data_IF_281515739842
#
_entry.id   IF_281515739842
#
_cell.length_a   1.000
_cell.length_b   1.000
_cell.length_c   1.000
_cell.angle_alpha   90.00
_cell.angle_beta   90.00
_cell.angle_gamma   90.00
#
_symmetry.space_group_name_H-M   'P 1'
#
loop_
_entity.id
_entity.type
_entity.pdbx_description
1 polymer ?
#
# COMPACT_ATOMS: atom_id res chain seq x y z
N UNK A 1 -9.07 2.70 6.74
CA UNK A 1 -8.61 4.01 5.89
C UNK A 1 -7.37 4.48 6.59
N UNK A 2 -7.27 4.81 7.55
CA UNK A 2 -6.05 5.42 8.43
C UNK A 2 -4.81 5.19 7.77
N UNK A 3 -4.83 3.95 7.84
CA UNK A 3 -3.57 3.00 8.13
C UNK A 3 -2.63 2.82 6.28
N UNK A 4 -3.37 3.08 5.96
CA UNK A 4 -3.42 3.23 3.97
C UNK A 4 -2.51 3.88 3.53
N UNK A 5 -3.14 5.66 4.03
CA UNK A 5 -2.26 6.43 3.42
C UNK A 5 -0.73 6.75 3.83
N UNK A 6 -0.51 6.09 5.24
CA UNK A 6 0.90 5.68 5.45
C UNK A 6 1.57 4.53 4.84
N UNK A 7 1.38 3.83 4.44
CA UNK A 7 1.32 2.63 3.77
C UNK A 7 1.47 2.79 2.38
N UNK A 8 0.60 3.90 1.26
CA UNK A 8 0.84 4.14 0.26
C UNK A 8 1.76 5.13 -0.18
N UNK A 9 2.10 6.24 0.94
CA UNK A 9 2.72 7.25 0.61
C UNK A 9 4.03 7.79 1.61
N UNK A 10 4.23 6.96 2.95
CA UNK A 10 5.35 6.77 3.93
C UNK A 10 6.52 5.84 3.83
N UNK A 11 7.76 6.45 3.37
CA UNK A 11 8.86 5.76 2.88
C UNK A 11 9.65 4.37 3.55
N UNK A 12 8.87 4.63 5.43
CA UNK A 12 9.20 3.70 5.87
C UNK A 12 8.29 2.27 5.95
N UNK A 13 7.26 2.31 5.55
CA UNK A 13 6.22 1.43 6.16
C UNK A 13 5.96 0.66 4.49
N UNK A 14 6.32 1.72 3.53
CA UNK A 14 6.21 0.94 1.62
C UNK A 14 7.77 0.53 1.63
N UNK A 15 8.21 -0.39 2.29
CA UNK A 15 9.83 -1.11 1.54
C UNK A 15 8.95 -1.82 0.00
N UNK A 16 7.79 -1.57 -0.04
CA UNK A 16 7.31 -2.11 -1.34
C UNK A 16 7.82 -0.98 -2.96
N UNK A 17 7.45 0.58 -2.09
CA UNK A 17 7.90 1.47 -3.15
C UNK A 17 8.88 1.74 -3.59
N UNK A 18 10.35 1.66 -2.82
CA UNK A 18 11.54 1.90 -2.10
C UNK A 18 12.08 0.59 -3.29
N UNK A 19 12.12 -0.81 -3.10
CA UNK A 19 12.83 -1.86 -4.28
C UNK A 19 12.57 -1.48 -5.69
N UNK A 20 10.87 -1.05 -5.72
CA UNK A 20 10.78 -0.69 -7.26
C UNK A 20 11.02 0.53 -7.78
N UNK A 21 11.78 1.25 -7.26
CA UNK A 21 12.59 2.69 -7.48
C UNK A 21 13.27 2.23 -9.07
N UNK A 22 12.97 3.31 -9.95
CA UNK A 22 13.75 2.79 -11.14
C UNK A 22 14.16 1.27 -11.87
N UNK A 23 12.92 1.13 -11.59
CA UNK A 23 12.90 -0.80 -12.31
C UNK A 23 13.96 -1.60 -11.22
N UNK A 24 14.02 -1.37 -10.33
CA UNK A 24 14.64 -2.08 -9.25
C UNK A 24 14.89 -4.06 -9.31
N UNK A 25 16.14 -4.10 -9.59
CA UNK A 25 16.18 -5.55 -10.07
C UNK A 25 16.59 -7.00 -9.34
N UNK A 26 16.18 -7.75 -8.77
CA UNK A 26 16.46 -8.75 -7.75
C UNK A 26 16.54 -10.00 -9.46
N UNK A 27 17.58 -10.84 -8.95
CA UNK A 27 18.46 -11.99 -10.28
C UNK A 27 18.41 -11.49 -11.63
N UNK A 28 18.08 -10.32 -11.97
CA UNK A 28 18.51 -10.01 -13.18
C UNK A 28 16.54 -10.16 -14.01
N UNK A 29 15.80 -9.72 -13.23
CA UNK A 29 14.59 -9.44 -13.72
C UNK A 29 13.71 -8.23 -12.88
N UNK A 30 12.95 -7.83 -13.37
CA UNK A 30 12.72 -6.61 -12.41
C UNK A 30 11.47 -6.80 -11.16
N UNK A 31 11.71 -6.64 -10.09
CA UNK A 31 10.75 -6.26 -8.76
C UNK A 31 9.42 -6.32 -9.62
N UNK A 32 9.65 -4.47 -10.09
CA UNK A 32 8.19 -4.06 -10.46
C UNK A 32 7.50 -5.60 -11.75
N UNK A 33 7.75 -6.12 -12.14
CA UNK A 33 7.47 -7.71 -13.27
C UNK A 33 6.92 -8.47 -12.24
N UNK A 34 7.86 -8.80 -11.16
CA UNK A 34 7.23 -9.75 -10.04
C UNK A 34 6.25 -9.34 -9.41
N UNK A 35 5.77 -8.26 -8.92
CA UNK A 35 4.58 -7.71 -8.19
C UNK A 35 3.20 -7.83 -9.13
N UNK A 36 3.66 -6.83 -10.19
CA UNK A 36 2.38 -6.45 -11.29
C UNK A 36 2.05 -8.22 -11.43
N UNK A 37 2.89 -9.54 -11.73
CA UNK A 37 2.73 -10.55 -11.94
C UNK A 37 1.70 -11.30 -11.41
N UNK A 38 2.27 -11.37 -9.35
CA UNK A 38 1.49 -12.15 -8.62
C UNK A 38 0.32 -10.96 -8.27
N UNK A 39 0.10 -9.92 -8.61
CA UNK A 39 -0.94 -9.25 -8.61
C UNK A 39 -2.24 -10.19 -9.76
N UNK A 40 -1.81 -10.09 -11.02
CA UNK A 40 -2.38 -10.51 -12.13
C UNK A 40 -2.80 -12.14 -11.48
N UNK A 41 -1.78 -12.80 -11.28
CA UNK A 41 -1.97 -14.70 -11.14
C UNK A 41 -3.13 -14.32 -10.04
N UNK A 42 -3.29 -13.57 -8.51
CA UNK A 42 -4.43 -13.68 -8.01
C UNK A 42 -6.02 -13.16 -8.60
N UNK A 43 -5.82 -12.29 -9.60
CA UNK A 43 -6.67 -11.75 -10.48
C UNK A 43 -7.43 -12.95 -11.39
N UNK A 44 -6.53 -13.57 -11.43
CA UNK A 44 -7.00 -14.87 -12.26
C UNK A 44 -8.09 -15.47 -12.27
N UNK A 45 -8.06 -15.32 -10.93
CA UNK A 45 -9.60 -16.51 -10.07
C UNK A 45 -10.84 -16.15 -10.62
N UNK A 46 -10.44 -14.75 -10.66
CA UNK A 46 -12.19 -14.28 -10.88
C UNK A 46 -13.05 -14.67 -11.98
N UNK A 47 -14.23 -14.96 -11.31
CA UNK A 47 -15.45 -15.52 -12.36
C UNK A 47 -16.35 -14.39 -12.27
N UNK A 48 -16.59 -13.49 -13.14
CA UNK A 48 -17.30 -12.60 -13.77
C UNK A 48 -19.00 -13.11 -13.88
N UNK A 49 -19.24 -14.62 -14.13
CA UNK A 49 -20.41 -14.94 -14.17
C UNK A 49 -21.16 -14.99 -12.90
N UNK A 50 -19.96 -15.97 -12.17
CA UNK A 50 -20.38 -16.16 -10.15
C UNK A 50 -19.49 -15.16 -8.95
N UNK A 51 -19.49 -14.27 -9.95
CA UNK A 51 -18.72 -12.78 -9.33
C UNK A 51 -18.09 -13.22 -8.12
N UNK A 52 -17.17 -14.23 -8.13
CA UNK A 52 -16.40 -15.15 -7.22
C UNK A 52 -15.07 -14.80 -7.62
N UNK A 53 -13.68 -14.78 -6.63
CA UNK A 53 -12.32 -14.74 -6.70
C UNK A 53 -12.12 -13.11 -7.63
N UNK A 54 -10.81 -13.27 -7.73
CA UNK A 54 -10.86 -11.99 -7.98
C UNK A 54 -9.16 -11.25 -6.92
N UNK A 55 -8.69 -10.16 -7.15
CA UNK A 55 -7.94 -9.55 -6.08
C UNK A 55 -7.99 -9.52 -4.34
N UNK A 56 -8.03 -10.69 -4.15
CA UNK A 56 -8.74 -11.24 -2.84
C UNK A 56 -7.76 -12.20 -2.18
N UNK A 57 -6.37 -12.37 -2.40
CA UNK A 57 -5.21 -12.68 -1.36
C UNK A 57 -5.44 -14.60 -1.78
N UNK A 58 -6.18 -14.93 -2.91
CA UNK A 58 -6.47 -16.60 -2.67
C UNK A 58 -5.24 -17.25 -3.98
N UNK A 59 -4.12 -16.32 -4.12
CA UNK A 59 -3.32 -16.91 -5.09
C UNK A 59 -2.73 -18.31 -4.71
N UNK A 60 -2.64 -19.26 -5.33
CA UNK A 60 -1.85 -20.45 -4.75
C UNK A 60 -0.76 -20.09 -5.15
N UNK A 61 0.25 -20.40 -4.34
CA UNK A 61 1.53 -19.70 -4.46
C UNK A 61 2.43 -20.57 -4.88
N UNK A 62 2.58 -21.03 -6.30
CA UNK A 62 3.89 -21.20 -7.00
C UNK A 62 5.01 -21.73 -6.14
N UNK A 63 5.88 -22.38 -6.54
CA UNK A 63 7.15 -21.86 -5.61
C UNK A 63 7.99 -20.68 -6.43
N UNK A 64 7.72 -20.08 -7.56
CA UNK A 64 8.59 -18.85 -8.30
C UNK A 64 7.79 -17.63 -7.44
N UNK A 65 6.54 -17.83 -6.86
CA UNK A 65 6.27 -16.37 -6.28
C UNK A 65 6.51 -16.31 -4.96
N UNK A 66 7.02 -17.59 -3.84
CA UNK A 66 7.26 -17.26 -2.85
C UNK A 66 8.07 -16.14 -2.42
N UNK A 67 9.21 -15.82 -2.93
CA UNK A 67 10.21 -14.99 -2.51
C UNK A 67 9.11 -13.52 -2.96
N UNK A 68 8.51 -12.87 -3.91
CA UNK A 68 7.68 -11.98 -4.30
C UNK A 68 6.75 -11.86 -2.64
N UNK A 69 5.63 -13.08 -2.55
CA UNK A 69 4.94 -13.41 -1.31
C UNK A 69 6.09 -12.00 -0.28
N UNK A 70 6.97 -13.08 0.08
CA UNK A 70 8.32 -12.70 1.10
C UNK A 70 7.92 -11.15 1.35
N UNK A 71 8.47 -10.55 -0.05
CA UNK A 71 8.64 -8.96 0.07
C UNK A 71 7.83 -8.30 0.51
N UNK A 72 6.10 -8.52 0.61
CA UNK A 72 4.86 -8.16 1.13
C UNK A 72 4.64 -8.24 2.87
N UNK A 73 5.64 -9.34 3.33
CA UNK A 73 5.25 -9.30 4.46
C UNK A 73 6.16 -8.76 5.54
N UNK A 74 6.96 -7.78 5.30
CA UNK A 74 6.60 -6.52 6.18
C UNK A 74 6.11 -5.40 6.41
N UNK A 75 4.81 -5.54 5.61
CA UNK A 75 3.87 -4.79 5.23
C UNK A 75 3.07 -4.94 6.62
N UNK A 76 2.92 -3.74 7.48
CA UNK A 76 1.81 -4.14 8.94
C UNK A 76 0.00 -4.39 8.32
N UNK A 77 0.17 -5.91 8.34
CA UNK A 77 -0.89 -7.11 7.95
C UNK A 77 -1.95 -6.59 8.57
N UNK A 78 -1.72 -6.24 9.97
CA UNK A 78 -2.80 -6.22 11.11
C UNK A 78 -3.74 -5.14 11.13
N UNK A 79 -3.64 -4.41 9.78
CA UNK A 79 -4.91 -3.23 9.59
C UNK A 79 -4.86 -3.44 7.86
N UNK A 80 -4.24 -3.89 7.27
CA UNK A 80 -4.35 -3.63 5.68
C UNK A 80 -3.73 -5.41 4.63
N UNK A 81 -5.66 -5.98 4.41
CA UNK A 81 -5.56 -7.24 4.41
C UNK A 81 -3.95 -7.22 3.21
N UNK A 82 -3.56 -8.53 2.92
CA UNK A 82 -2.88 -9.01 2.05
C UNK A 82 -3.33 -8.56 0.95
N UNK A 83 -4.43 -8.80 0.31
CA UNK A 83 -5.26 -8.81 -0.92
C UNK A 83 -5.41 -7.03 -1.15
N UNK A 84 -5.61 -6.22 -0.32
CA UNK A 84 -4.90 -4.45 -0.50
C UNK A 84 -3.35 -4.31 -0.78
N UNK A 85 -2.60 -4.94 -0.17
CA UNK A 85 -0.75 -5.07 -0.50
C UNK A 85 -0.31 -5.89 -1.83
N UNK A 86 -1.07 -6.98 -2.51
CA UNK A 86 -0.70 -6.61 -3.51
C UNK A 86 -0.83 -5.71 -4.16
N UNK A 87 -2.26 -4.86 -4.42
CA UNK A 87 -2.25 -3.89 -5.12
C UNK A 87 -1.67 -2.97 -5.30
N UNK A 88 -1.30 -2.64 -3.89
CA UNK A 88 -0.48 -1.21 -3.24
C UNK A 88 1.06 -2.08 -4.30
N UNK A 89 1.21 -3.34 -4.59
CA UNK A 89 2.50 -3.26 -4.70
C UNK A 89 2.35 -3.44 -6.57
N UNK A 90 1.52 -3.73 -6.77
CA UNK A 90 1.77 -3.79 -8.09
C UNK A 90 1.37 -2.29 -8.77
N UNK A 91 0.64 -1.44 -8.05
CA UNK A 91 0.37 0.40 -8.47
C UNK A 91 2.03 0.42 -7.88
N UNK A 92 2.71 0.17 -7.24
CA UNK A 92 4.16 1.01 -6.85
C UNK A 92 5.10 0.15 -7.99
N UNK A 93 5.02 -0.83 -8.44
CA UNK A 93 5.49 -1.45 -9.63
C UNK A 93 5.40 -0.53 -10.95
N UNK A 94 4.39 -0.57 -11.12
CA UNK A 94 4.14 0.75 -12.57
C UNK A 94 4.60 2.14 -12.45
N UNK A 95 4.34 2.58 -11.15
CA UNK A 95 5.34 3.79 -10.91
C UNK A 95 6.52 3.95 -10.61
N UNK A 96 6.95 2.76 -9.80
CA UNK A 96 8.89 2.73 -10.28
C UNK A 96 9.25 2.33 -11.43
N UNK A 97 8.22 1.86 -12.22
CA UNK A 97 9.27 1.60 -13.23
C UNK A 97 8.68 2.91 -14.64
N UNK A 98 8.52 4.18 -14.19
CA UNK A 98 8.10 5.00 -14.73
C UNK A 98 7.13 5.55 -15.31
N UNK A 99 6.05 4.34 -14.83
CA UNK A 99 4.60 4.69 -15.28
C UNK A 99 3.77 5.90 -14.35
N UNK A 100 2.35 5.92 -14.53
CA UNK A 100 1.67 7.54 -13.93
C UNK A 100 1.34 6.48 -12.71
N UNK A 101 0.43 7.50 -11.80
CA UNK A 101 0.12 6.46 -10.96
C UNK A 101 -1.04 6.05 -11.45
N UNK A 102 -1.48 4.67 -10.81
CA UNK A 102 -2.77 4.53 -10.80
C UNK A 102 -3.64 5.23 -8.95
N UNK A 103 -4.63 5.12 -9.65
CA UNK A 103 -5.89 5.04 -8.63
C UNK A 103 -5.94 4.24 -7.57
N UNK A 104 -5.78 4.25 -5.93
CA UNK A 104 -5.88 3.03 -5.49
C UNK A 104 -7.25 3.09 -4.18
N UNK A 105 -8.10 2.26 -4.36
CA UNK A 105 -9.20 1.95 -3.60
C UNK A 105 -8.60 1.05 -2.75
N UNK A 106 -9.16 0.69 -1.56
CA UNK A 106 -9.23 -0.42 -0.35
C UNK A 106 -10.20 -0.94 0.08
N UNK A 107 -10.02 -1.53 0.78
CA UNK A 107 -10.98 -2.37 1.50
C UNK A 107 -11.22 -3.73 0.61
N UNK A 108 -10.27 -4.16 -0.15
CA UNK A 108 -10.34 -5.95 -0.51
C UNK A 108 -10.57 -6.58 0.68
N UNK A 109 -11.06 -8.01 0.90
CA UNK A 109 -11.11 -8.85 1.43
C UNK A 109 -10.77 -9.79 1.53
N UNK A 110 -9.05 -10.41 2.17
CA UNK A 110 -8.41 -11.58 2.25
C UNK A 110 -9.19 -12.90 1.94
N UNK A 111 -9.03 -13.88 0.59
CA UNK A 111 -9.90 -15.18 1.38
C UNK A 111 -8.75 -16.07 2.02
N UNK A 112 -10.14 -17.03 2.71
CA UNK A 112 -10.06 -17.48 3.65
C UNK A 112 -9.36 -18.93 3.31
N UNK A 113 -9.14 -19.22 1.94
CA UNK A 113 -9.05 -20.73 0.82
C UNK A 113 -8.45 -19.92 -0.30
N UNK A 114 -7.68 -21.27 -0.76
CA UNK A 114 -7.01 -21.09 -2.00
C UNK A 114 -8.04 -20.99 -3.16
N UNK A 115 -7.82 -20.12 -4.46
CA UNK A 115 -8.57 -19.80 -5.01
C UNK A 115 -8.33 -21.04 -6.09
N UNK A 116 -9.28 -21.00 -6.81
CA UNK A 116 -8.73 -22.22 -8.87
C UNK A 116 -7.50 -21.88 -9.59
N UNK A 117 -7.18 -23.11 -9.99
CA UNK A 117 -6.10 -22.57 -10.97
C UNK A 117 -6.37 -22.52 -12.09
N UNK A 118 -6.26 -21.11 -12.51
CA UNK A 118 -7.05 -20.34 -13.79
C UNK A 118 -6.28 -19.31 -14.21
N UNK A 119 -5.07 -19.23 -14.15
CA UNK A 119 -4.21 -18.03 -14.76
C UNK A 119 -4.13 -18.78 -16.10
N UNK A 120 -3.78 -17.84 -17.19
CA UNK A 120 -3.56 -18.52 -18.44
C UNK A 120 -2.07 -18.82 -19.00
N UNK A 121 -1.96 -20.40 -19.69
CA UNK A 121 -0.31 -20.97 -19.61
C UNK A 121 -0.18 -20.29 -21.30
N UNK A 122 0.79 -19.80 -21.68
CA UNK A 122 1.66 -19.37 -22.62
C UNK A 122 1.13 -21.03 -23.54
N UNK A 123 0.99 -21.96 -23.84
CA UNK A 123 1.00 -22.76 -24.59
C UNK A 123 -0.85 -23.12 -25.09
N UNK A 124 -2.09 -22.47 -24.28
CA UNK A 124 -3.03 -22.63 -24.79
C UNK A 124 -3.34 -22.01 -25.89
N UNK A 125 -4.08 -22.13 -26.55
CA UNK A 125 -5.01 -21.84 -28.06
C UNK A 125 -5.43 -20.19 -27.76
N UNK A 126 -5.43 -19.33 -28.82
CA UNK A 126 -6.04 -18.19 -28.96
C UNK A 126 -7.65 -17.78 -28.00
N UNK A 127 -8.94 -19.11 -28.46
CA UNK A 127 -10.01 -19.29 -27.78
C UNK A 127 -10.02 -19.43 -26.32
N UNK A 128 -9.23 -20.95 -25.68
CA UNK A 128 -9.13 -20.53 -24.65
C UNK A 128 -8.42 -19.19 -23.73
N UNK A 129 -7.48 -18.72 -24.18
CA UNK A 129 -7.23 -17.51 -23.39
C UNK A 129 -8.26 -16.36 -23.63
N UNK A 130 -8.73 -16.24 -24.70
CA UNK A 130 -9.81 -15.02 -24.95
C UNK A 130 -11.11 -15.55 -23.86
N UNK A 131 -11.38 -16.63 -23.87
CA UNK A 131 -12.55 -17.33 -22.80
C UNK A 131 -11.79 -17.31 -21.39
N UNK A 132 -11.04 -17.50 -20.95
CA UNK A 132 -9.58 -16.87 -19.84
C UNK A 132 -10.01 -15.55 -19.29
N UNK A 133 -9.95 -14.46 -20.28
CA UNK A 133 -9.77 -13.04 -19.81
C UNK A 133 -10.93 -12.75 -20.25
N UNK A 134 -12.29 -13.12 -21.06
CA UNK A 134 -13.63 -12.59 -20.89
C UNK A 134 -14.51 -13.25 -19.39
N UNK A 135 -13.72 -14.32 -18.70
CA UNK A 135 -13.98 -14.87 -17.48
C UNK A 135 -13.67 -13.88 -16.24
N UNK A 136 -12.25 -13.12 -16.85
CA UNK A 136 -11.94 -12.30 -15.90
C UNK A 136 -12.56 -10.71 -16.22
N UNK A 137 -13.30 -10.90 -16.95
CA UNK A 137 -13.92 -9.33 -17.34
C UNK A 137 -13.43 -8.60 -18.27
N UNK A 138 -12.48 -9.07 -19.09
CA UNK A 138 -11.77 -8.51 -20.05
C UNK A 138 -12.18 -9.02 -21.24
N UNK A 139 -12.30 -8.18 -22.80
CA UNK A 139 -13.14 -8.73 -23.71
C UNK A 139 -10.93 -8.55 -24.83
N UNK A 140 -11.50 -9.38 -26.50
CA UNK A 140 -10.59 -9.47 -26.80
C UNK A 140 -9.54 -8.43 -27.19
N UNK A 141 -9.93 -7.09 -27.16
CA UNK A 141 -9.17 -6.00 -27.16
C UNK A 141 -8.61 -5.92 -25.95
N UNK A 142 -9.10 -5.89 -24.90
CA UNK A 142 -8.37 -5.70 -23.50
C UNK A 142 -7.68 -6.76 -23.01
N UNK A 143 -7.79 -7.82 -23.05
CA UNK A 143 -6.83 -9.13 -23.52
C UNK A 143 -5.57 -8.36 -23.84
N UNK A 144 -5.76 -8.23 -25.31
CA UNK A 144 -4.29 -7.61 -25.99
C UNK A 144 -3.50 -6.58 -25.42
N UNK A 145 -4.63 -5.31 -25.06
CA UNK A 145 -3.68 -4.17 -24.39
C UNK A 145 -3.27 -4.22 -22.74
N UNK A 146 -3.96 -5.07 -22.09
CA UNK A 146 -3.43 -5.64 -20.62
C UNK A 146 -2.03 -6.58 -20.46
N UNK A 147 -2.21 -7.14 -22.05
CA UNK A 147 -0.91 -8.40 -21.93
C UNK A 147 0.26 -7.34 -22.44
N UNK A 148 -0.02 -6.37 -23.51
CA UNK A 148 1.21 -5.56 -23.86
C UNK A 148 1.45 -4.59 -22.47
N UNK A 149 0.66 -4.05 -21.80
CA UNK A 149 0.77 -2.96 -20.57
C UNK A 149 1.57 -3.82 -19.59
N UNK A 150 0.98 -5.31 -19.12
CA UNK A 150 2.07 -5.97 -18.03
C UNK A 150 3.66 -6.69 -18.70
N UNK A 151 3.56 -6.81 -20.13
CA UNK A 151 4.81 -7.30 -20.70
C UNK A 151 5.91 -6.37 -21.24
N UNK A 152 5.42 -4.90 -20.64
CA UNK A 152 6.26 -3.83 -20.67
C UNK A 152 7.32 -4.22 -19.97
N UNK A 153 7.26 -4.31 -18.55
CA UNK A 153 7.85 -4.60 -17.22
C UNK A 153 8.84 -5.60 -17.43
N UNK A 154 8.41 -6.96 -18.13
CA UNK A 154 8.38 -8.41 -17.56
C UNK A 154 9.70 -9.24 -18.46
N UNK A 155 10.11 -10.24 -18.32
CA UNK A 155 10.55 -10.61 -18.85
C UNK A 155 10.58 -12.60 -18.32
N UNK A 156 11.07 -13.50 -18.89
CA UNK A 156 10.79 -14.78 -18.68
C UNK A 156 12.57 -15.15 -18.13
N UNK A 157 12.67 -15.91 -16.48
CA UNK A 157 13.32 -16.61 -16.25
C UNK A 157 13.32 -18.47 -17.01
N UNK A 158 14.71 -18.67 -17.20
CA UNK A 158 14.88 -19.78 -18.01
C UNK A 158 15.10 -21.03 -16.42
N UNK A 159 14.93 -20.68 -15.46
CA UNK A 159 14.95 -21.37 -14.20
C UNK A 159 13.37 -22.02 -14.28
N UNK A 160 12.52 -21.01 -14.46
CA UNK A 160 11.05 -21.14 -14.59
C UNK A 160 10.20 -21.78 -15.70
N UNK A 161 10.81 -21.46 -16.92
CA UNK A 161 10.87 -21.73 -17.88
C UNK A 161 11.09 -22.12 -19.19
N UNK A 162 11.90 -23.61 -18.93
CA UNK A 162 12.99 -23.77 -19.80
C UNK A 162 12.57 -23.92 -21.12
N UNK A 163 11.40 -24.33 -21.02
CA UNK A 163 10.58 -24.48 -22.41
C UNK A 163 10.13 -23.16 -23.24
N UNK A 164 10.50 -22.26 -22.38
CA UNK A 164 10.06 -20.83 -23.07
C UNK A 164 11.65 -20.21 -23.51
N UNK A 165 12.80 -20.61 -22.37
CA UNK A 165 13.87 -19.89 -22.56
C UNK A 165 14.82 -21.21 -22.91
N UNK A 166 15.15 -21.40 -23.98
CA UNK A 166 15.49 -22.83 -24.61
C UNK A 166 17.62 -22.36 -25.08
N UNK A 167 16.98 -21.14 -25.11
CA UNK A 167 19.20 -20.92 -25.52
C UNK A 167 19.67 -20.53 -23.79
N UNK A 168 20.95 -20.43 -23.81
CA UNK A 168 21.89 -20.53 -23.07
C UNK A 168 22.34 -18.84 -22.66
N UNK A 169 21.11 -18.33 -21.91
CA UNK A 169 21.60 -16.88 -21.49
C UNK A 169 22.28 -16.59 -20.24
N UNK A 170 23.14 -15.56 -20.20
CA UNK A 170 24.30 -15.64 -19.20
C UNK A 170 23.58 -15.10 -18.17
N UNK A 171 22.36 -14.02 -18.10
CA UNK A 171 21.36 -13.50 -16.86
C UNK A 171 20.83 -14.93 -16.54
N UNK A 172 20.76 -15.91 -17.40
CA UNK A 172 19.24 -16.42 -17.23
C UNK A 172 18.18 -16.05 -17.64
N UNK A 173 18.03 -14.42 -17.68
CA UNK A 173 16.66 -14.38 -18.02
C UNK A 173 16.27 -13.69 -19.79
N UNK A 174 15.44 -13.97 -20.35
CA UNK A 174 15.22 -12.88 -21.49
C UNK A 174 14.02 -11.58 -21.11
N UNK A 175 14.24 -10.63 -21.54
CA UNK A 175 13.58 -9.53 -21.23
C UNK A 175 12.36 -9.55 -22.55
N UNK A 176 11.10 -9.10 -22.45
CA UNK A 176 10.42 -8.71 -23.50
C UNK A 176 10.41 -7.56 -24.27
N UNK A 177 11.03 -6.94 -24.08
CA UNK A 177 11.43 -5.04 -24.52
C UNK A 177 13.12 -5.37 -24.15
N UNK A 178 13.39 -4.44 -25.09
CA UNK A 178 14.91 -3.73 -25.32
C UNK A 178 15.10 -2.52 -24.14
N UNK A 179 13.98 -2.01 -23.41
CA UNK A 179 13.49 -0.85 -22.79
C UNK A 179 13.14 -1.82 -21.26
N UNK A 180 14.30 -1.56 -19.97
CA UNK A 180 13.25 -1.87 -18.81
C UNK A 180 12.75 -0.33 -18.11
N UNK A 181 11.72 -0.71 -18.27
CA UNK A 181 10.71 0.53 -18.28
C UNK A 181 9.15 0.34 -18.32
N UNK A 182 8.05 0.73 -17.65
CA UNK A 182 6.74 1.26 -18.34
C UNK A 182 6.44 1.90 -19.45
N UNK A 183 7.11 1.61 -20.50
CA UNK A 183 6.89 2.62 -21.75
C UNK A 183 6.37 1.00 -23.13
N UNK A 184 6.49 1.99 -24.05
CA UNK A 184 5.68 1.41 -25.46
C UNK A 184 6.72 0.64 -25.98
N UNK A 185 7.76 0.52 -25.44
CA UNK A 185 9.20 -0.27 -26.59
C UNK A 185 8.45 -1.39 -26.83
N UNK A 186 7.65 -2.50 -26.15
CA UNK A 186 7.11 -4.14 -26.58
C UNK A 186 6.10 -3.27 -27.77
N UNK A 187 5.45 -2.66 -28.00
CA UNK A 187 4.52 -2.36 -28.53
C UNK A 187 4.85 -1.61 -29.83
N UNK A 188 6.13 -0.97 -29.96
CA UNK A 188 6.47 -0.57 -31.30
C UNK A 188 7.70 -1.79 -31.85
N UNK A 189 8.83 -2.37 -30.95
CA UNK A 189 9.38 -3.53 -31.71
C UNK A 189 8.32 -4.47 -32.30
N UNK A 190 7.26 -4.73 -31.83
CA UNK A 190 6.02 -5.79 -32.14
C UNK A 190 5.70 -5.38 -33.57
N UNK A 191 5.23 -3.61 -33.52
CA UNK A 191 5.00 -3.50 -35.17
C UNK A 191 5.89 -3.37 -35.71
N UNK A 192 6.87 -2.90 -35.77
CA UNK A 192 8.36 -2.89 -36.72
C UNK A 192 9.26 -4.14 -36.95
N UNK A 193 8.51 -5.22 -36.22
CA UNK A 193 9.06 -6.85 -36.44
C UNK A 193 10.97 -7.14 -35.45
N UNK A 194 11.30 -6.16 -34.72
CA UNK A 194 12.32 -6.18 -34.29
C UNK A 194 11.85 -7.08 -32.98
N UNK A 195 10.75 -6.78 -32.13
CA UNK A 195 10.51 -7.29 -31.05
C UNK A 195 11.48 -8.75 -30.27
N UNK A 196 12.26 -8.48 -29.29
CA UNK A 196 12.77 -9.09 -28.54
C UNK A 196 12.00 -10.44 -27.90
N UNK A 197 10.49 -10.33 -27.49
CA UNK A 197 9.58 -11.07 -26.69
C UNK A 197 9.86 -12.33 -27.36
N UNK A 198 10.29 -13.41 -26.37
CA UNK A 198 10.83 -14.98 -26.61
C UNK A 198 9.21 -15.54 -26.80
N UNK A 199 7.58 -14.71 -26.36
CA UNK A 199 6.37 -15.12 -26.44
C UNK A 199 6.25 -14.83 -27.72
N UNK A 200 6.41 -13.92 -28.44
CA UNK A 200 6.49 -13.45 -30.18
C UNK A 200 7.23 -14.34 -30.72
N UNK A 201 9.18 -14.69 -30.72
CA UNK A 201 9.47 -15.24 -31.57
C UNK A 201 10.11 -16.77 -31.21
N UNK A 202 10.39 -17.10 -30.00
CA UNK A 202 10.87 -17.75 -29.45
C UNK A 202 10.79 -19.29 -30.05
N UNK A 203 12.08 -20.19 -29.86
CA UNK A 203 11.78 -21.15 -31.06
C UNK A 203 10.33 -22.32 -30.16
N UNK A 204 10.36 -22.54 -29.31
CA UNK A 204 9.18 -23.33 -29.78
C UNK A 204 8.16 -22.69 -29.77
N UNK A 205 6.80 -22.95 -30.95
CA UNK A 205 6.10 -22.01 -31.28
C UNK A 205 4.57 -22.45 -30.38
N UNK A 206 4.98 -23.41 -29.61
CA UNK A 206 3.59 -24.11 -28.71
C UNK A 206 3.57 -22.53 -27.79
N UNK A 207 5.01 -22.05 -27.13
CA UNK A 207 4.72 -21.14 -26.28
C UNK A 207 4.92 -19.47 -26.57
N UNK A 208 5.01 -19.36 -28.12
CA UNK A 208 4.51 -18.25 -28.40
C UNK A 208 3.32 -17.68 -28.51
N UNK A 209 2.80 -17.03 -27.29
CA UNK A 209 1.25 -16.61 -26.38
C UNK A 209 1.12 -15.44 -27.03
N UNK A 210 1.85 -14.59 -27.01
CA UNK A 210 2.05 -12.85 -27.12
C UNK A 210 1.92 -12.73 -28.90
N UNK A 211 2.81 -13.98 -29.56
CA UNK A 211 2.09 -13.42 -31.00
C UNK A 211 0.82 -13.69 -31.43
N UNK A 212 0.26 -15.02 -30.72
CA UNK A 212 -0.97 -15.56 -30.85
C UNK A 212 -2.35 -14.68 -30.67
N UNK A 213 -2.12 -13.53 -29.53
CA UNK A 213 -2.63 -12.61 -28.82
C UNK A 213 -2.63 -11.28 -29.64
N UNK A 214 -1.42 -10.53 -30.32
CA UNK A 214 -1.16 -9.55 -30.70
C UNK A 214 -1.56 -9.50 -32.37
N UNK A 215 -1.65 -10.66 -32.60
CA UNK A 215 -2.40 -10.80 -34.39
C UNK A 215 -3.67 -11.28 -34.13
N UNK A 216 -4.62 -11.07 -33.30
CA UNK A 216 -5.56 -11.65 -33.15
C UNK A 216 -6.96 -10.41 -33.21
N UNK A 217 -6.38 -8.91 -33.05
CA UNK A 217 -6.74 -7.64 -33.34
C UNK A 217 -6.27 -6.37 -33.50
N UNK A 218 -6.69 -5.75 -33.68
CA UNK A 218 -6.09 -4.10 -33.45
C UNK A 218 -5.57 -3.46 -32.08
N UNK A 219 -4.43 -2.73 -31.64
CA UNK A 219 -3.97 -2.55 -30.62
C UNK A 219 -3.74 -0.69 -30.95
N UNK A 220 -3.20 -0.65 -29.39
CA UNK A 220 -2.87 1.00 -28.64
C UNK A 220 -2.68 1.99 -29.51
N UNK A 221 -3.30 3.50 -29.48
CA UNK A 221 -2.99 4.29 -30.26
C UNK A 221 -2.03 5.37 -29.63
N UNK A 222 -2.74 4.76 -28.24
CA UNK A 222 -2.00 5.96 -26.80
C UNK A 222 -1.70 5.03 -25.28
N UNK A 223 -0.34 4.33 -25.38
CA UNK A 223 -0.53 3.09 -24.42
C UNK A 223 -0.71 3.64 -22.87
N UNK A 224 0.07 4.69 -22.50
CA UNK A 224 0.20 5.43 -20.54
C UNK A 224 -1.52 5.13 -20.19
N UNK A 225 -2.14 5.87 -21.19
CA UNK A 225 -3.75 6.27 -20.97
C UNK A 225 -4.41 4.50 -20.58
N UNK A 226 -3.87 4.30 -21.42
CA UNK A 226 -4.69 2.82 -22.00
C UNK A 226 -4.52 1.91 -21.11
N UNK A 227 -3.05 1.72 -20.23
CA UNK A 227 -2.63 0.59 -19.89
C UNK A 227 -2.81 1.38 -18.36
N UNK A 228 -2.80 2.18 -17.71
CA UNK A 228 -3.63 2.89 -16.68
C UNK A 228 -4.86 2.54 -16.30
N UNK A 229 -5.45 2.86 -17.30
CA UNK A 229 -6.64 2.59 -17.08
C UNK A 229 -7.55 0.82 -16.78
N UNK A 230 -6.69 0.35 -17.35
CA UNK A 230 -6.47 -1.50 -17.53
C UNK A 230 -6.12 -1.72 -16.37
N UNK A 231 -4.81 -1.44 -16.12
CA UNK A 231 -4.16 -2.38 -14.91
C UNK A 231 -5.00 -1.74 -13.48
N UNK A 232 -5.40 -0.29 -13.83
CA UNK A 232 -6.79 -0.09 -12.47
C UNK A 232 -8.30 -1.29 -12.65
N UNK A 233 -8.63 -1.28 -13.64
CA UNK A 233 -9.45 -2.08 -13.71
C UNK A 233 -9.10 -3.31 -13.41
N UNK A 234 -8.21 -3.82 -13.48
CA UNK A 234 -7.51 -5.25 -13.10
C UNK A 234 -7.12 -5.16 -11.83
N UNK A 235 -6.79 -4.31 -10.99
CA UNK A 235 -6.30 -4.57 -9.39
C UNK A 235 -7.96 -4.11 -8.78
N UNK A 236 -8.48 -3.56 -9.54
CA UNK A 236 -10.37 -3.98 -8.96
C UNK A 236 -11.31 -4.37 -9.35
N UNK A 237 -10.93 -5.68 -9.82
CA UNK A 237 -11.66 -6.59 -9.89
C UNK A 237 -11.40 -7.66 -8.84
N UNK A 238 -12.43 -7.14 -8.06
CA UNK A 238 -12.86 -8.43 -6.83
C UNK A 238 -14.01 -8.87 -6.55
N UNK A 239 -14.03 -10.42 -5.47
CA UNK A 239 -15.42 -10.63 -5.28
C UNK A 239 -16.79 -9.54 -5.26
N UNK A 240 -17.91 -9.98 -5.77
CA UNK A 240 -19.21 -9.63 -5.74
C UNK A 240 -19.69 -8.15 -4.91
N UNK A 241 -19.37 -9.21 -3.64
CA UNK A 241 -19.89 -9.00 -2.00
C UNK A 241 -18.31 -7.91 -1.59
N UNK A 242 -18.07 -7.76 -2.10
CA UNK A 242 -17.04 -6.50 -1.92
C UNK A 242 -17.12 -5.06 -2.53
N UNK A 243 -16.68 -4.00 -1.92
CA UNK A 243 -17.15 -3.24 -2.43
C UNK A 243 -15.70 -2.12 -1.94
N UNK A 244 -15.16 -1.47 -3.04
CA UNK A 244 -13.89 -0.65 -2.72
C UNK A 244 -14.30 0.52 -2.63
N UNK A 245 -13.16 1.17 -1.38
CA UNK A 245 -13.42 2.59 -1.15
C UNK A 245 -13.31 3.67 -2.23
N UNK A 246 -13.49 4.62 -2.59
CA UNK A 246 -13.36 6.15 -3.06
C UNK A 246 -11.41 5.46 -3.06
N UNK A 247 -10.73 6.27 -4.68
CA UNK A 247 -9.65 6.78 -4.60
C UNK A 247 -9.07 7.04 -3.19
N UNK A 248 -8.15 6.36 -2.58
CA UNK A 248 -7.29 7.14 -1.18
C UNK A 248 -6.16 8.37 -1.52
N UNK A 249 -6.75 9.52 -1.29
CA UNK A 249 -5.87 10.80 -1.95
C UNK A 249 -5.14 10.91 -0.62
N UNK A 250 -3.55 11.46 -0.79
CA UNK A 250 -3.13 12.16 0.43
C UNK A 250 -2.71 12.52 1.22
N UNK A 251 -3.44 12.87 2.27
CA UNK A 251 -3.79 13.32 3.24
C UNK A 251 -2.55 14.77 3.46
N UNK A 252 -3.49 15.75 3.50
CA UNK A 252 -2.60 16.79 3.64
C UNK A 252 -2.12 16.86 4.98
N UNK A 253 -2.81 16.83 6.02
CA UNK A 253 -2.17 16.25 7.36
C UNK A 253 -3.02 15.12 7.67
N UNK A 254 -2.30 14.68 8.99
CA UNK A 254 -2.05 12.66 9.11
C UNK A 254 -1.74 12.87 10.25
N UNK A 255 -2.57 12.62 11.37
CA UNK A 255 -2.38 12.32 12.74
C UNK A 255 -1.64 11.19 12.85
N UNK A 256 -0.64 10.33 13.82
CA UNK A 256 0.19 9.14 13.77
C UNK A 256 0.94 9.25 15.17
N UNK A 257 1.21 7.94 15.65
CA UNK A 257 1.74 7.49 16.96
C UNK A 257 1.45 8.61 18.49
N UNK A 258 -0.09 8.19 18.44
CA UNK A 258 -1.26 8.79 19.32
C UNK A 258 -0.64 7.67 20.47
N UNK A 259 -0.59 8.31 21.50
CA UNK A 259 -0.36 7.84 22.91
C UNK A 259 -0.65 8.63 24.26
N UNK A 260 -1.25 7.83 24.67
CA UNK A 260 -1.44 8.35 26.43
C UNK A 260 -0.78 7.42 27.58
N UNK A 261 -0.18 8.18 28.10
CA UNK A 261 0.42 7.41 29.40
C UNK A 261 0.71 7.98 30.10
N UNK A 262 0.58 7.44 31.49
CA UNK A 262 1.10 8.33 33.07
C UNK A 262 2.39 8.85 33.27
N UNK A 263 2.85 10.16 33.44
CA UNK A 263 4.09 10.38 33.69
C UNK A 263 4.41 12.17 34.96
N UNK A 264 4.61 11.73 36.23
CA UNK A 264 5.32 13.20 36.55
C UNK A 264 4.63 13.27 36.97
N UNK A 265 3.35 13.00 37.40
CA UNK A 265 2.23 13.28 38.05
C UNK A 265 1.29 13.80 37.11
N UNK A 266 1.04 13.61 35.62
CA UNK A 266 0.06 13.95 35.14
C UNK A 266 0.03 12.80 33.73
N UNK A 267 -0.74 13.00 32.90
CA UNK A 267 -0.95 12.15 31.67
C UNK A 267 -0.03 12.66 30.98
N UNK A 268 1.10 11.83 29.70
CA UNK A 268 1.92 12.53 28.82
C UNK A 268 1.10 11.80 27.30
N UNK A 269 0.56 13.03 26.74
CA UNK A 269 -0.19 13.00 25.15
C UNK A 269 1.04 12.64 24.32
N UNK A 270 1.38 12.05 23.87
CA UNK A 270 2.28 11.97 22.69
C UNK A 270 1.79 11.94 21.49
N UNK A 271 1.85 13.07 20.43
CA UNK A 271 1.22 12.53 19.34
C UNK A 271 1.87 13.28 17.74
N UNK A 272 1.73 12.92 16.79
CA UNK A 272 2.71 13.66 15.78
C UNK A 272 1.17 14.05 14.84
N UNK A 273 1.61 15.01 14.14
CA UNK A 273 1.28 15.50 13.32
C UNK A 273 1.92 15.49 11.70
N UNK A 274 1.56 14.93 11.14
CA UNK A 274 2.16 14.74 9.15
C UNK A 274 1.69 15.75 8.76
N UNK A 275 2.44 17.26 8.32
CA UNK A 275 1.93 17.52 7.23
C UNK A 275 2.75 17.85 5.78
N UNK A 276 2.01 17.94 4.82
CA UNK A 276 3.10 17.66 3.62
C UNK A 276 3.48 18.90 2.98
N UNK A 277 2.67 20.59 3.15
CA UNK A 277 3.24 21.62 2.22
C UNK A 277 4.24 22.31 2.88
N UNK A 278 5.25 22.69 1.98
CA UNK A 278 7.15 22.81 2.41
C UNK A 278 7.01 24.49 3.18
N UNK A 279 5.97 24.58 3.98
CA UNK A 279 5.77 26.08 4.13
C UNK A 279 6.74 26.47 5.37
N UNK A 280 7.94 27.26 5.29
CA UNK A 280 9.25 26.84 6.09
C UNK A 280 8.87 27.61 7.86
N UNK A 281 8.25 28.18 8.13
CA UNK A 281 8.26 29.11 9.40
C UNK A 281 6.98 29.00 10.10
N UNK A 282 6.32 27.77 10.10
CA UNK A 282 4.62 27.60 10.87
C UNK A 282 4.53 26.89 12.26
N UNK A 283 3.93 27.49 12.78
CA UNK A 283 3.62 27.27 14.54
C UNK A 283 2.47 26.43 14.32
N UNK A 284 3.00 24.97 15.26
CA UNK A 284 1.60 24.10 15.59
C UNK A 284 1.34 23.70 16.77
N UNK A 285 0.13 24.23 16.94
CA UNK A 285 -0.40 23.89 18.53
C UNK A 285 -1.64 22.97 18.29
N UNK A 286 -1.35 21.91 19.09
CA UNK A 286 -2.13 20.76 19.69
C UNK A 286 -2.71 21.80 20.86
N UNK A 287 -4.42 20.78 20.70
CA UNK A 287 -5.55 21.43 21.64
C UNK A 287 -6.48 20.32 22.22
N UNK A 288 -6.75 20.39 23.10
CA UNK A 288 -7.74 18.77 23.57
C UNK A 288 -9.07 19.65 25.07
N UNK A 289 -9.87 18.34 24.23
CA UNK A 289 -10.78 18.66 25.55
C UNK A 289 -10.87 17.69 26.60
N UNK A 290 -11.11 18.36 28.12
CA UNK A 290 -11.57 17.41 28.83
C UNK A 290 -12.20 15.87 28.55
N UNK A 291 -12.12 14.68 29.46
CA UNK A 291 -13.52 13.64 29.59
C UNK A 291 -14.47 14.34 29.45
N UNK A 292 -14.98 15.04 30.01
CA UNK A 292 -16.46 15.68 30.14
C UNK A 292 -16.98 16.35 28.94
N UNK A 293 -16.16 16.41 27.92
CA UNK A 293 -16.30 17.10 26.55
C UNK A 293 -16.13 18.65 26.75
N UNK A 294 -16.10 19.59 28.11
CA UNK A 294 -15.78 20.79 28.56
C UNK A 294 -14.65 21.61 27.49
N UNK A 295 -14.38 22.55 26.76
CA UNK A 295 -13.60 23.13 26.47
C UNK A 295 -12.87 24.04 27.55
N UNK A 296 -11.68 23.54 27.65
CA UNK A 296 -10.96 24.39 28.62
C UNK A 296 -10.42 26.04 28.25
N UNK A 297 -10.14 26.56 28.96
CA UNK A 297 -9.30 28.11 28.61
C UNK A 297 -8.48 27.69 27.62
N UNK A 298 -7.55 28.98 26.56
CA UNK A 298 -6.89 28.46 25.46
C UNK A 298 -5.49 28.27 25.82
N UNK A 299 -5.52 29.21 27.30
CA UNK A 299 -3.90 28.43 28.12
C UNK A 299 -3.67 27.48 28.70
N UNK A 300 -4.68 26.85 29.00
CA UNK A 300 -5.24 25.55 30.08
C UNK A 300 -4.57 23.73 29.10
N UNK A 301 -5.51 23.81 27.62
CA UNK A 301 -5.61 22.50 27.20
C UNK A 301 -5.00 22.93 25.64
N UNK A 302 -3.64 23.83 25.20
CA UNK A 302 -2.80 23.35 24.62
C UNK A 302 -1.28 22.93 24.59
N UNK A 303 -0.88 22.64 23.54
CA UNK A 303 0.67 22.56 23.23
C UNK A 303 1.03 22.83 22.66
N UNK A 304 2.60 23.67 22.30
CA UNK A 304 3.27 23.65 20.78
C UNK A 304 4.47 22.72 20.68
N UNK A 305 4.78 22.20 19.28
CA UNK A 305 5.48 20.95 19.25
C UNK A 305 6.66 21.66 19.39
N UNK A 306 7.12 20.10 20.57
CA UNK A 306 8.47 20.35 20.76
C UNK A 306 9.77 19.64 19.74
N UNK A 307 9.44 19.52 18.40
CA UNK A 307 10.07 18.78 17.54
C UNK A 307 9.68 18.98 16.27
N UNK A 308 10.30 19.20 14.87
CA UNK A 308 9.90 19.47 13.90
C UNK A 308 10.88 18.67 13.11
N UNK A 309 9.99 17.62 12.55
CA UNK A 309 11.34 16.86 11.57
C UNK A 309 11.06 16.65 10.17
N UNK A 310 11.75 17.06 9.66
CA UNK A 310 12.02 17.13 8.24
C UNK A 310 12.21 15.94 7.41
N UNK A 311 11.40 15.06 6.38
CA UNK A 311 11.79 13.19 5.60
C UNK A 311 11.28 13.91 4.51
N UNK A 312 12.52 13.66 3.75
CA UNK A 312 12.42 13.85 2.21
C UNK A 312 11.51 12.52 1.94
N UNK A 313 10.56 12.63 1.03
CA UNK A 313 9.79 11.54 0.19
C UNK A 313 10.08 10.73 -0.29
N UNK A 314 10.47 9.79 0.48
CA UNK A 314 11.05 8.18 -0.69
C UNK A 314 9.92 7.50 -1.05
N UNK A 315 8.34 8.33 -0.54
CA UNK A 315 7.70 7.61 -1.41
C UNK A 315 7.27 8.26 -3.05
N UNK A 316 7.15 7.14 -3.88
CA UNK A 316 7.24 7.61 -5.11
C UNK A 316 6.05 8.10 -5.47
N UNK A 317 4.89 7.15 -5.02
CA UNK A 317 3.21 8.20 -5.20
C UNK A 317 2.91 9.29 -4.76
N UNK A 318 4.18 9.91 -3.65
CA UNK A 318 3.57 11.64 -2.89
C UNK A 318 4.40 12.22 -4.22
N UNK A 319 5.55 11.62 -4.74
CA UNK A 319 6.75 12.01 -5.36
C UNK A 319 5.99 12.68 -6.52
N UNK A 320 5.14 11.39 -7.37
CA UNK A 320 4.39 11.73 -8.46
C UNK A 320 3.18 12.70 -8.71
N UNK A 321 3.00 13.24 -7.07
CA UNK A 321 1.82 14.24 -6.51
C UNK A 321 2.74 15.22 -6.12
N UNK A 322 3.89 15.76 -6.44
CA UNK A 322 4.73 17.08 -6.71
C UNK A 322 4.59 16.87 -4.90
N UNK A 323 4.99 15.97 -3.89
CA UNK A 323 5.11 15.96 -2.57
C UNK A 323 6.84 15.45 -2.50
N UNK A 324 7.47 16.49 -2.26
CA UNK A 324 9.01 15.55 -2.30
C UNK A 324 9.40 15.49 -0.96
N UNK A 325 8.79 16.23 -0.07
CA UNK A 325 8.68 16.10 2.00
C UNK A 325 8.09 16.26 2.45
N UNK A 326 7.31 15.22 3.76
CA UNK A 326 7.08 15.55 4.80
C UNK A 326 7.65 16.16 6.23
N UNK A 327 6.97 16.93 6.91
CA UNK A 327 7.01 17.43 8.13
C UNK A 327 6.30 17.05 8.91
N UNK A 328 6.82 16.42 10.21
CA UNK A 328 6.50 15.79 11.36
C UNK A 328 6.21 16.73 12.12
N UNK A 329 5.57 17.21 12.97
CA UNK A 329 5.44 17.89 14.48
C UNK A 329 5.13 16.96 15.41
N UNK A 330 5.91 16.79 16.34
CA UNK A 330 5.86 16.10 17.68
C UNK A 330 5.40 16.98 18.60
N UNK A 331 4.11 16.51 18.99
CA UNK A 331 3.82 16.81 20.34
C UNK A 331 4.39 15.90 21.84
N UNK A 332 3.86 16.67 23.15
CA UNK A 332 4.48 15.37 24.28
C UNK A 332 3.79 16.92 25.17
N UNK A 333 2.28 16.11 25.18
CA UNK A 333 1.18 17.44 26.17
C UNK A 333 0.83 17.02 27.56
N UNK A 334 1.05 17.80 28.67
CA UNK A 334 1.11 17.34 30.27
C UNK A 334 -0.75 17.55 30.33
N UNK A 335 -1.40 16.31 30.34
CA UNK A 335 -2.62 16.51 30.65
C UNK A 335 -2.94 16.19 32.20
N UNK A 336 -4.06 16.76 32.46
CA UNK A 336 -4.13 16.91 34.36
C UNK A 336 -4.86 15.48 34.23
N UNK A 337 -4.51 14.31 35.68
CA UNK A 337 -5.19 13.61 35.68
C UNK A 337 -6.49 12.85 36.20
N UNK A 338 -7.10 14.51 37.05
CA UNK A 338 -8.38 14.21 37.49
C UNK A 338 -9.60 14.92 36.01
N UNK A 339 -9.34 15.78 34.87
CA UNK A 339 -9.76 15.51 33.94
C UNK A 339 -9.66 15.09 33.02
N UNK A 340 -8.77 14.30 32.95
CA UNK A 340 -8.07 13.77 31.46
C UNK A 340 -8.03 14.22 30.33
N UNK A 341 -8.72 13.31 28.89
CA UNK A 341 -9.09 13.98 27.81
C UNK A 341 -9.69 13.07 27.20
N UNK A 342 -10.53 13.78 25.74
CA UNK A 342 -11.65 12.84 25.18
C UNK A 342 -11.29 13.04 24.10
N UNK A 343 -10.39 14.40 23.44
CA UNK A 343 -10.27 14.31 22.24
C UNK A 343 -9.68 15.82 21.93
N UNK A 344 -8.80 15.63 20.77
CA UNK A 344 -7.78 16.54 20.51
C UNK A 344 -7.83 17.13 18.68
N UNK A 345 -7.54 18.65 18.75
CA UNK A 345 -7.33 18.70 17.33
C UNK A 345 -6.09 19.55 17.86
N UNK A 346 -5.93 20.17 16.03
CA UNK A 346 -4.58 21.09 15.73
C UNK A 346 -5.04 23.04 14.71
N UNK A 347 -4.49 23.44 15.87
CA UNK A 347 -3.72 25.04 14.87
C UNK A 347 -2.64 25.24 14.21
N UNK A 348 -2.61 24.84 12.90
CA UNK A 348 -2.06 25.33 11.91
C UNK A 348 -1.48 26.54 11.50
N UNK A 349 -0.69 27.37 12.36
CA UNK A 349 -0.49 29.23 11.95
C UNK A 349 0.74 28.99 10.68
N UNK A 350 0.19 30.02 9.46
CA UNK A 350 1.52 29.55 8.60
C UNK A 350 2.52 31.32 8.64
N UNK A 351 2.00 31.25 9.45
CA UNK A 351 2.50 32.86 9.77
C UNK A 351 2.87 33.85 8.48
N UNK A 352 2.10 33.94 7.78
CA UNK A 352 1.71 34.64 6.59
C UNK A 352 0.66 35.69 6.37
N UNK A 353 0.09 36.22 8.15
CA UNK A 353 -1.00 36.81 8.25
C UNK A 353 -2.29 36.00 7.84
N UNK A 354 -2.41 35.32 7.48
CA UNK A 354 -3.59 34.34 7.11
C UNK A 354 -4.47 33.72 8.47
N UNK A 355 -6.01 33.61 8.50
CA UNK A 355 -6.35 32.96 9.63
C UNK A 355 -5.37 31.64 9.56
N UNK A 356 -5.27 31.12 10.86
CA UNK A 356 -4.98 29.71 11.06
C UNK A 356 -5.78 28.82 10.67
N UNK A 357 -5.02 27.58 10.18
CA UNK A 357 -5.66 26.10 9.49
C UNK A 357 -6.37 25.81 11.27
N UNK A 358 -7.57 25.05 11.07
CA UNK A 358 -7.99 24.50 12.18
C UNK A 358 -8.15 22.80 11.00
N UNK A 359 -7.22 21.77 12.04
CA UNK A 359 -7.45 20.53 11.72
C UNK A 359 -7.92 19.64 12.80
N UNK A 360 -9.05 19.48 12.64
CA UNK A 360 -10.40 18.90 13.95
C UNK A 360 -10.90 17.40 12.89
N UNK A 361 -10.25 16.78 11.88
CA UNK A 361 -10.62 15.75 11.30
C UNK A 361 -12.61 16.27 11.05
N UNK A 362 -12.54 16.80 10.15
CA UNK A 362 -13.72 17.47 9.56
C UNK A 362 -14.95 18.16 10.80
N UNK A 363 -14.49 18.85 11.85
CA UNK A 363 -15.41 19.05 13.39
C UNK A 363 -15.65 17.78 14.16
N UNK A 364 -14.75 16.32 13.65
CA UNK A 364 -15.61 15.10 14.56
C UNK A 364 -13.98 14.98 16.04
N UNK A 365 -13.03 16.25 15.61
CA UNK A 365 -12.17 15.97 16.47
C UNK A 365 -11.62 14.17 16.35
N UNK A 366 -9.78 14.15 16.69
CA UNK A 366 -9.33 13.14 17.30
C UNK A 366 -9.59 12.95 18.50
N UNK A 367 -9.45 11.15 18.61
CA UNK A 367 -9.84 10.39 19.67
C UNK A 367 -8.33 9.93 20.10
N UNK A 368 -8.66 9.05 21.53
CA UNK A 368 -7.95 8.20 21.88
C UNK A 368 -8.38 7.22 21.86
N UNK A 369 -7.53 6.08 21.17
CA UNK A 369 -8.48 4.87 21.14
C UNK A 369 -8.08 3.76 22.49
N UNK A 370 -7.17 4.01 23.33
CA UNK A 370 -7.22 3.86 24.67
C UNK A 370 -7.87 4.20 25.75
N UNK A 371 -9.48 4.20 25.09
CA UNK A 371 -9.99 4.82 26.12
C UNK A 371 -10.75 4.09 27.22
N UNK A 372 -10.45 2.70 27.06
CA UNK A 372 -10.49 1.65 27.84
C UNK A 372 -9.04 1.01 29.22
N UNK A 373 -8.34 1.15 28.36
CA UNK A 373 -6.47 0.23 28.57
C UNK A 373 -5.73 0.92 28.58
N UNK A 374 -5.18 1.87 29.47
CA UNK A 374 -3.53 2.62 29.23
C UNK A 374 -2.39 1.19 29.18
N UNK A 375 -1.74 1.51 28.46
CA UNK A 375 -0.42 0.40 28.29
C UNK A 375 0.79 1.05 29.06
N UNK A 376 1.33 0.57 29.94
CA UNK A 376 2.47 0.83 30.54
C UNK A 376 3.63 0.13 30.04
N UNK A 377 4.48 0.45 29.16
CA UNK A 377 5.41 -0.18 28.29
C UNK A 377 6.84 -0.29 29.25
N UNK A 378 7.23 0.90 30.16
CA UNK A 378 8.19 0.81 31.04
C UNK A 378 7.64 0.09 32.06
N UNK A 379 6.84 -0.30 33.03
CA UNK A 379 6.38 -1.17 34.04
C UNK A 379 6.39 -2.72 33.27
N UNK A 380 5.93 -3.57 31.77
CA UNK A 380 5.95 -4.47 31.08
C UNK A 380 7.40 -4.97 30.90
N UNK A 381 7.65 -6.10 31.68
CA UNK A 381 8.79 -6.68 31.59
C UNK A 381 8.69 -8.37 31.24
N UNK A 382 9.51 -8.65 30.49
CA UNK A 382 9.72 -10.17 30.39
C UNK A 382 9.82 -11.16 31.33
N UNK A 383 9.48 -12.10 31.44
CA UNK A 383 9.84 -13.20 32.76
C UNK A 383 9.74 -14.46 32.42
N UNK A 384 10.49 -14.99 33.07
CA UNK A 384 11.11 -16.46 32.17
C UNK A 384 9.08 -17.56 31.81
N UNK A 385 8.73 -17.31 32.23
CA UNK A 385 7.08 -17.74 32.00
C UNK A 385 6.56 -16.55 30.88
N UNK A 386 6.33 -15.93 30.18
CA UNK A 386 6.37 -15.06 29.44
C UNK A 386 6.44 -13.59 29.51
N UNK A 387 5.50 -12.73 29.14
CA UNK A 387 5.58 -11.21 29.12
C UNK A 387 4.50 -10.88 30.39
N UNK A 388 5.00 -9.98 31.05
CA UNK A 388 4.14 -9.77 32.07
C UNK A 388 3.66 -8.08 31.62
N UNK A 389 2.47 -7.75 30.96
CA UNK A 389 2.17 -6.27 30.52
C UNK A 389 1.45 -5.58 31.82
N UNK A 390 1.86 -4.17 32.28
CA UNK A 390 0.93 -3.48 32.86
C UNK A 390 0.25 -2.37 32.21
N UNK A 391 -1.06 -2.69 32.92
CA UNK A 391 -1.90 -1.25 31.79
C UNK A 391 -2.65 -0.97 33.06
N UNK A 392 -3.07 0.04 33.33
CA UNK A 392 -4.12 0.99 33.80
C UNK A 392 -5.73 0.65 32.78
N UNK A 393 -6.49 -0.13 33.52
CA UNK A 393 -8.35 0.63 33.26
C UNK A 393 -9.30 1.10 33.47
N UNK A 394 -9.97 1.96 33.01
CA UNK A 394 -10.51 2.73 32.85
C UNK A 394 -11.86 1.96 33.75
N UNK A 395 -12.27 2.67 34.91
CA UNK A 395 -12.82 1.54 36.11
C UNK A 395 -14.55 2.19 35.66
N UNK A 396 -15.28 1.12 35.40
CA UNK A 396 -16.56 0.97 35.33
C UNK A 396 -17.03 0.82 36.98
N UNK A 397 -17.81 1.38 37.70
CA UNK A 397 -18.31 0.78 38.87
C UNK A 397 -19.28 -0.42 39.02
N UNK A 398 -18.47 -1.37 39.09
CA UNK A 398 -18.58 -2.47 39.80
C UNK A 398 -18.06 -2.97 40.44
N UNK A 399 -17.60 -3.54 41.88
CA UNK A 399 -16.96 -4.37 42.71
C UNK A 399 -16.12 -5.59 41.52
N UNK A 400 -15.19 -5.19 41.43
CA UNK A 400 -14.24 -6.44 41.64
C UNK A 400 -12.75 -5.80 42.16
N UNK A 401 -12.06 -6.31 43.36
CA UNK A 401 -11.04 -6.16 43.53
C UNK A 401 -9.85 -6.75 42.32
N UNK A 402 -9.38 -5.89 42.02
CA UNK A 402 -8.12 -6.52 41.18
C UNK A 402 -6.87 -5.58 41.56
N UNK A 403 -6.19 -6.50 42.09
CA UNK A 403 -4.87 -5.72 42.62
C UNK A 403 -3.82 -5.11 41.49
N UNK A 404 -4.27 -4.20 41.79
CA UNK A 404 -3.44 -3.26 40.94
C UNK A 404 -1.86 -3.11 41.70
N UNK A 405 -0.99 -4.06 41.22
CA UNK A 405 0.55 -3.38 41.81
C UNK A 405 0.74 -2.25 41.80
N UNK A 406 0.77 -0.85 42.23
CA UNK A 406 1.28 0.04 42.16
C UNK A 406 2.94 0.03 42.48
N UNK A 407 3.51 0.67 41.61
CA UNK A 407 4.90 0.88 41.48
C UNK A 407 5.08 1.77 42.65
N UNK A 408 5.81 1.70 43.55
CA UNK A 408 6.71 2.88 43.94
C UNK A 408 7.95 2.89 43.71
N UNK A 409 8.81 3.84 42.97
CA UNK A 409 9.57 4.13 42.45
C UNK A 409 10.44 5.46 43.58
N UNK A 410 11.74 5.02 44.83
CA UNK A 410 12.63 5.89 45.01
C UNK A 410 12.76 7.34 44.63
#
# INVERSE_FOLDING_TARGET
MDNIDEQLYVPFFSPVSTFALNCGQRDNISLAAQWLRIAYHDIATHDSEFGTGGLDASINVGVEMHETLGDFLFSPIEHVGMADVLAMGAISAVAGCGGPAIPFGGGRIDATEAGPETVPEPQQDLASRTESFKRQGFNATKMIDLVACGHSLSGVRKTDFLLIVTEDEPTGVKTFASTVGFDNTIVWEYLDGSAQNVLVKGSNATTRSDSRIFSSDSWLDAFNGICVGLIGRMLNTVPKTVTLTEPIELLDFKVTNTLLFPQGGSLALLTTLRIINSALNRTVTLFWKEHTGKFCPDAGCSASSFQVNTTESASLLAALQGVAVFKSYRFNAAVDLATSISHFWFKVNNNNGLAPIMVDNHGANYVIDQDVVMFDAQCTSPTEAGLTFVMAVQHFSFLLSFVAKVCFGL
#
